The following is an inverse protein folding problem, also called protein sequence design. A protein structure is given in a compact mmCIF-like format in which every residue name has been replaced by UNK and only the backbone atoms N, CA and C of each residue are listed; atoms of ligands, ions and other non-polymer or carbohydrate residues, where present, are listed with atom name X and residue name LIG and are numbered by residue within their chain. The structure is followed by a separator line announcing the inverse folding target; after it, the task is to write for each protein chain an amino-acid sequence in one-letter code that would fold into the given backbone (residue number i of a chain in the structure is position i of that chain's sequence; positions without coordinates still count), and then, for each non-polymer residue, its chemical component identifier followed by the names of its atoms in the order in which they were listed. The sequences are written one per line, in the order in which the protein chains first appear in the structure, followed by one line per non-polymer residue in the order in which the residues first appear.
data_IF_188882079560
#
_entry.id   IF_188882079560
#
_cell.length_a   1.000
_cell.length_b   1.000
_cell.length_c   1.000
_cell.angle_alpha   90.00
_cell.angle_beta   90.00
_cell.angle_gamma   90.00
#
_symmetry.space_group_name_H-M   'P 1'
#
loop_
_entity.id
_entity.type
_entity.pdbx_description
1 polymer ?
#
# COMPACT_ATOMS: atom_id res chain seq x y z
N UNK A 1 -12.10 -15.33 -9.28
CA UNK A 1 -12.09 -16.22 -8.64
C UNK A 1 -11.30 -15.96 -7.43
N UNK A 2 -10.01 -15.43 -7.73
CA UNK A 2 -8.65 -15.92 -6.88
C UNK A 2 -8.93 -14.55 -5.95
N UNK A 3 -9.18 -13.59 -6.29
CA UNK A 3 -9.23 -12.42 -5.29
C UNK A 3 -10.66 -12.46 -4.00
N UNK A 4 -11.38 -12.81 -4.38
CA UNK A 4 -12.25 -13.27 -3.44
C UNK A 4 -11.98 -14.29 -2.89
N UNK A 5 -11.26 -15.19 -2.83
CA UNK A 5 -10.53 -16.25 -2.15
C UNK A 5 -9.63 -15.85 -1.14
N UNK A 6 -9.06 -14.96 -2.00
CA UNK A 6 -7.93 -14.32 -1.13
C UNK A 6 -8.37 -13.02 0.21
N UNK A 7 -9.75 -12.29 0.24
CA UNK A 7 -10.26 -11.72 0.43
C UNK A 7 -10.97 -12.65 1.89
N UNK A 8 -11.35 -13.80 1.42
CA UNK A 8 -11.99 -14.83 2.78
C UNK A 8 -10.90 -15.22 3.19
N UNK A 9 -9.78 -15.51 2.91
CA UNK A 9 -8.72 -16.11 3.82
C UNK A 9 -7.86 -15.04 4.35
N UNK A 10 -7.87 -13.86 4.04
CA UNK A 10 -7.53 -13.02 5.37
C UNK A 10 -8.65 -12.65 6.45
N UNK A 11 -10.17 -13.11 6.49
CA UNK A 11 -10.47 -13.26 7.28
C UNK A 11 -10.48 -14.27 7.91
N UNK A 12 -9.87 -15.21 7.68
CA UNK A 12 -9.81 -16.78 8.45
C UNK A 12 -8.36 -16.90 8.80
N UNK A 13 -7.70 -15.38 9.17
CA UNK A 13 -6.17 -15.17 9.32
C UNK A 13 -5.49 -16.34 8.58
N UNK A 14 -5.77 -16.61 7.61
CA UNK A 14 -4.58 -17.80 6.92
C UNK A 14 -3.55 -17.18 5.95
N UNK A 15 -3.01 -15.91 6.43
CA UNK A 15 -2.49 -15.36 6.13
C UNK A 15 -1.10 -15.46 5.03
N UNK A 16 -0.23 -16.46 5.12
CA UNK A 16 0.33 -17.11 3.53
C UNK A 16 -0.46 -17.30 2.30
N UNK A 17 -1.41 -18.29 2.13
CA UNK A 17 -2.48 -18.61 1.21
C UNK A 17 -3.06 -17.35 0.94
N UNK A 18 -3.45 -16.72 1.44
CA UNK A 18 -3.91 -15.11 0.96
C UNK A 18 -2.88 -14.52 0.00
N UNK A 19 -1.81 -14.47 0.58
CA UNK A 19 -1.08 -13.73 -0.20
C UNK A 19 -0.26 -14.22 -1.36
N UNK A 20 -0.36 -15.86 -1.36
CA UNK A 20 -0.03 -16.01 -2.71
C UNK A 20 -0.78 -16.35 -3.82
N UNK A 21 -2.06 -16.38 -3.23
CA UNK A 21 -3.47 -16.11 -4.17
C UNK A 21 -3.44 -14.81 -5.09
N UNK A 22 -2.99 -13.60 -4.10
CA UNK A 22 -2.87 -12.54 -4.25
C UNK A 22 -1.67 -11.99 -5.37
N UNK A 23 -0.42 -12.61 -5.07
CA UNK A 23 0.47 -12.66 -5.76
C UNK A 23 0.43 -13.05 -7.02
N UNK A 24 -0.50 -14.52 -7.42
CA UNK A 24 -0.41 -15.12 -7.81
C UNK A 24 -1.81 -14.18 -8.89
N UNK A 25 -2.90 -13.53 -8.31
CA UNK A 25 -3.49 -12.27 -9.28
C UNK A 25 -2.83 -11.19 -9.84
N UNK A 26 -1.59 -10.49 -9.17
CA UNK A 26 -1.10 -9.92 -9.92
C UNK A 26 -0.31 -9.84 -10.92
N UNK A 27 0.34 -11.29 -10.85
CA UNK A 27 1.19 -11.92 -12.35
C UNK A 27 0.22 -12.39 -13.33
N UNK A 28 -1.62 -13.04 -13.10
CA UNK A 28 -2.35 -12.91 -13.97
C UNK A 28 -2.72 -12.10 -14.67
N UNK A 29 -3.21 -10.94 -14.09
CA UNK A 29 -3.77 -9.30 -14.50
C UNK A 29 -2.70 -8.38 -13.86
N UNK A 30 -1.66 -8.34 -14.86
CA UNK A 30 -0.50 -7.25 -14.21
C UNK A 30 -0.66 -5.66 -14.01
N UNK A 31 -2.02 -5.47 -15.09
CA UNK A 31 -2.76 -3.92 -15.09
C UNK A 31 -3.84 -3.65 -14.57
N UNK A 32 -4.31 -4.57 -13.58
CA UNK A 32 -5.02 -4.66 -12.97
C UNK A 32 -4.59 -3.76 -11.42
N UNK A 33 -4.96 -2.58 -11.44
CA UNK A 33 -4.74 -1.52 -10.19
C UNK A 33 -5.21 -2.25 -8.99
N UNK A 34 -6.22 -2.74 -8.65
CA UNK A 34 -7.22 -3.12 -7.51
C UNK A 34 -6.19 -4.75 -7.33
N UNK A 35 -5.89 -5.49 -7.75
CA UNK A 35 -4.80 -6.74 -7.22
C UNK A 35 -3.65 -6.31 -6.48
N UNK A 36 -2.62 -4.67 -7.43
CA UNK A 36 -1.87 -5.02 -6.64
C UNK A 36 -1.78 -3.88 -5.24
N UNK A 37 -2.66 -3.38 -5.43
CA UNK A 37 -3.28 -2.82 -4.16
C UNK A 37 -4.13 -3.77 -2.97
N UNK A 38 -4.85 -4.50 -3.27
CA UNK A 38 -4.95 -5.70 -2.57
C UNK A 38 -3.74 -6.45 -1.43
N UNK A 39 -2.64 -6.49 -2.84
CA UNK A 39 -1.41 -7.40 -2.44
C UNK A 39 -0.70 -6.54 -1.60
N UNK A 40 -0.24 -5.12 -1.79
CA UNK A 40 0.50 -4.28 -1.05
C UNK A 40 -0.08 -4.58 0.16
N UNK A 41 -2.02 -4.25 0.56
CA UNK A 41 -2.00 -3.79 2.13
C UNK A 41 -2.01 -5.08 3.03
N UNK A 42 -2.38 -6.50 2.24
CA UNK A 42 -2.00 -7.85 2.89
C UNK A 42 -0.27 -7.92 3.75
N UNK A 43 0.70 -7.39 2.48
CA UNK A 43 2.25 -7.58 2.54
C UNK A 43 2.45 -6.48 3.66
N UNK A 44 1.66 -5.35 4.19
CA UNK A 44 2.19 -4.37 5.24
C UNK A 44 2.80 -5.22 6.36
N UNK A 45 2.31 -6.11 7.47
CA UNK A 45 2.63 -6.77 8.06
C UNK A 45 4.10 -7.76 7.83
N UNK A 46 3.88 -8.28 7.01
CA UNK A 46 5.09 -9.44 6.35
C UNK A 46 6.03 -8.86 5.39
N UNK A 47 5.83 -8.05 5.05
CA UNK A 47 7.03 -7.47 4.32
C UNK A 47 6.90 -5.51 3.35
N UNK A 48 7.07 -5.12 4.15
CA UNK A 48 6.81 -3.55 4.11
C UNK A 48 7.42 -2.84 2.86
N UNK A 49 8.53 -3.19 2.30
CA UNK A 49 9.21 -2.70 1.30
C UNK A 49 8.13 -3.39 -0.12
N UNK A 50 8.11 -4.48 0.00
CA UNK A 50 7.15 -5.58 -1.33
C UNK A 50 5.99 -4.77 -0.92
N UNK A 51 4.76 -4.10 0.20
CA UNK A 51 4.05 -3.61 0.37
C UNK A 51 3.95 -2.66 -0.57
N UNK A 52 5.30 -1.55 -0.03
CA UNK A 52 4.89 -0.36 -0.22
C UNK A 52 5.45 -0.43 -1.92
N UNK A 53 6.17 -0.86 -2.81
CA UNK A 53 5.95 -1.40 -4.21
C UNK A 53 4.93 -1.76 -4.83
N UNK A 54 4.10 -2.74 -4.01
CA UNK A 54 2.70 -2.96 -4.33
C UNK A 54 1.97 -2.22 -4.60
N UNK A 55 1.58 -1.05 -3.74
CA UNK A 55 1.23 0.24 -3.87
C UNK A 55 1.31 1.14 -4.71
N UNK A 56 2.63 1.16 -4.77
CA UNK A 56 2.71 2.18 -5.74
C UNK A 56 2.58 1.90 -7.21
N UNK A 57 3.15 0.11 -7.46
CA UNK A 57 2.26 0.12 -8.81
C UNK A 57 0.76 0.05 -9.36
N UNK A 58 0.03 0.25 -8.13
CA UNK A 58 -1.68 0.01 -8.22
C UNK A 58 -2.22 1.49 -8.59
N UNK A 59 -1.29 2.40 -7.50
CA UNK A 59 -1.26 4.14 -7.95
C UNK A 59 -1.18 4.46 -9.70
N UNK A 60 0.41 3.56 -9.79
CA UNK A 60 0.87 3.80 -11.00
C UNK A 60 -0.43 3.71 -12.21
N UNK A 61 -0.91 2.30 -12.29
CA UNK A 61 -1.51 1.72 -13.36
C UNK A 61 -3.49 2.63 -12.83
N UNK A 62 -3.74 3.16 -11.96
CA UNK A 62 -5.13 3.82 -11.84
C UNK A 62 -4.89 5.09 -11.97
N UNK A 63 -4.15 5.78 -11.56
CA UNK A 63 -3.43 7.32 -11.52
C UNK A 63 -4.56 7.57 -9.98
N UNK A 64 -5.24 6.60 -9.06
CA UNK A 64 -6.20 6.94 -8.33
C UNK A 64 -5.44 7.42 -6.80
N UNK A 65 -5.65 8.88 -6.55
CA UNK A 65 -4.73 9.43 -5.28
C UNK A 65 -5.04 8.67 -4.02
N UNK A 66 -5.98 8.13 -3.99
CA UNK A 66 -6.64 7.31 -2.40
C UNK A 66 -5.36 5.77 -2.67
N UNK A 67 -5.50 5.70 -3.81
CA UNK A 67 -3.96 3.99 -3.20
C UNK A 67 -2.54 4.95 -2.62
N UNK A 68 -1.76 5.90 -3.64
CA UNK A 68 -0.98 6.72 -3.10
C UNK A 68 -1.32 7.13 -1.66
N UNK A 69 -2.09 7.50 -1.31
CA UNK A 69 -2.32 7.81 0.34
C UNK A 69 -2.71 6.64 1.03
N UNK A 70 -2.88 5.69 0.60
CA UNK A 70 -2.74 3.99 1.44
C UNK A 70 -1.07 3.40 1.66
N UNK A 71 -0.56 3.92 0.49
CA UNK A 71 0.92 3.73 0.36
C UNK A 71 1.75 4.51 1.67
N UNK A 72 1.05 5.90 1.40
CA UNK A 72 2.05 6.98 2.39
C UNK A 72 1.90 7.08 3.59
N UNK A 73 0.44 6.70 4.29
CA UNK A 73 -0.40 6.53 5.37
C UNK A 73 0.64 5.38 6.42
N UNK A 74 0.69 4.29 5.47
CA UNK A 74 1.16 2.66 5.78
C UNK A 74 2.87 3.29 6.14
N UNK A 75 3.79 3.85 5.02
CA UNK A 75 4.99 3.95 5.22
C UNK A 75 4.90 4.87 6.30
N UNK A 76 4.25 5.92 6.80
CA UNK A 76 4.43 7.01 8.20
C UNK A 76 3.92 6.01 9.55
N UNK A 77 2.79 5.37 9.48
CA UNK A 77 2.71 4.16 10.14
C UNK A 77 4.29 3.66 10.97
N UNK A 78 4.89 2.99 10.06
CA UNK A 78 6.27 2.23 10.45
C UNK A 78 7.31 3.24 10.46
N UNK A 79 7.32 4.68 10.31
CA UNK A 79 8.55 5.43 10.18
C UNK A 79 9.28 5.30 11.65
N UNK A 80 9.51 4.47 12.56
CA UNK A 80 10.26 4.06 13.80
C UNK A 80 11.38 3.42 12.93
N UNK A 81 11.19 3.07 11.58
CA UNK A 81 12.56 2.09 10.58
C UNK A 81 12.67 3.83 9.88
N UNK A 82 14.11 4.37 9.80
CA UNK A 82 14.74 5.43 9.10
C UNK A 82 14.36 5.19 7.61
N UNK A 83 14.52 3.79 7.21
CA UNK A 83 14.24 4.12 5.43
C UNK A 83 12.71 3.77 5.29
N UNK A 84 11.68 3.63 6.22
CA UNK A 84 10.25 4.04 5.91
C UNK A 84 9.87 5.15 6.36
N UNK A 85 10.83 6.25 7.08
CA UNK A 85 10.34 7.69 7.38
C UNK A 85 10.73 8.18 6.12
N UNK A 86 11.87 7.98 5.51
CA UNK A 86 12.12 8.53 4.48
C UNK A 86 11.71 8.23 3.14
N UNK A 87 11.30 7.22 3.06
CA UNK A 87 10.09 6.82 1.80
C UNK A 87 9.01 7.57 2.00
N UNK A 88 8.40 8.08 3.50
CA UNK A 88 7.08 8.24 3.93
C UNK A 88 7.39 9.61 3.70
N UNK A 89 8.20 10.85 3.80
CA UNK A 89 8.33 11.82 3.08
C UNK A 89 8.45 12.17 2.03
N UNK A 90 9.00 11.19 1.52
CA UNK A 90 8.59 11.31 -0.24
C UNK A 90 7.55 11.15 -0.54
N UNK A 91 6.88 9.83 -0.74
CA UNK A 91 5.30 9.90 -0.88
C UNK A 91 4.38 10.89 -0.17
N UNK A 92 4.71 11.57 0.74
CA UNK A 92 3.83 12.60 1.01
C UNK A 92 4.10 14.12 -0.01
N UNK A 93 5.79 14.26 -0.75
CA UNK A 93 5.87 14.86 -1.19
C UNK A 93 5.14 14.64 -2.30
N UNK A 94 4.80 13.56 -3.03
CA UNK A 94 4.01 12.96 -4.11
C UNK A 94 2.44 13.03 -3.94
N UNK A 95 1.98 13.18 -2.78
CA UNK A 95 0.63 13.29 -2.36
C UNK A 95 0.45 14.58 -2.65
N UNK A 96 0.87 15.43 -2.01
CA UNK A 96 0.48 17.06 -2.33
C UNK A 96 0.44 17.39 -3.75
N UNK A 97 0.76 16.40 -5.09
CA UNK A 97 0.16 17.24 -6.36
C UNK A 97 -1.52 16.95 -6.37
N UNK A 98 -1.99 15.87 -5.38
CA UNK A 98 -2.91 14.97 -6.04
C UNK A 98 -3.90 15.44 -4.39
N UNK A 99 -3.94 15.68 -3.21
CA UNK A 99 -4.40 15.69 -2.48
C UNK A 99 -4.24 16.92 -1.75
N UNK A 100 -5.25 17.71 -1.21
CA UNK A 100 -5.18 18.74 -0.68
C UNK A 100 -4.52 18.97 0.62
N UNK A 101 -4.38 20.31 1.34
CA UNK A 101 -3.10 20.10 2.20
C UNK A 101 -3.86 19.70 3.60
N UNK A 102 -4.97 19.48 4.30
CA UNK A 102 -5.83 19.00 5.17
C UNK A 102 -5.96 17.54 5.59
N UNK A 103 -5.55 16.88 3.96
CA UNK A 103 -4.90 15.66 4.27
C UNK A 103 -3.98 15.17 4.48
N UNK A 104 -2.83 15.80 4.22
CA UNK A 104 -1.48 15.40 4.13
C UNK A 104 -0.84 15.77 5.44
N UNK A 105 -1.57 17.05 6.41
CA UNK A 105 -1.00 17.93 7.55
C UNK A 105 -1.03 16.47 8.25
N UNK A 106 -2.11 15.85 9.14
CA UNK A 106 -2.07 14.84 9.95
C UNK A 106 -0.88 13.84 9.84
N UNK A 107 -0.47 13.12 8.54
CA UNK A 107 0.35 12.19 8.20
C UNK A 107 1.67 13.01 8.52
N UNK A 108 2.00 13.64 8.18
CA UNK A 108 3.21 15.04 8.51
C UNK A 108 3.45 15.16 10.13
N UNK A 109 2.58 15.58 10.66
CA UNK A 109 2.80 15.60 12.14
C UNK A 109 3.28 14.15 12.74
N UNK A 110 2.86 13.10 12.14
CA UNK A 110 3.43 11.57 12.79
C UNK A 110 4.69 11.49 12.62
N UNK A 111 5.52 12.16 11.88
CA UNK A 111 6.99 11.91 11.44
C UNK A 111 7.53 13.08 11.98
N UNK A 112 6.63 14.15 13.03
CA UNK A 112 7.74 14.64 13.43
C UNK A 112 7.76 14.31 15.30
N UNK A 113 7.21 13.06 15.75
CA UNK A 113 7.23 12.92 16.85
C UNK A 113 8.74 11.79 17.35
#
# INVERSE_FOLDING_TARGET
MRYSAALSLLRQDKQPQALEMLRLSTVAEPENSQYWFLYGLALENVDLSKASDALDRAFRISGNPQQLYARCEMLVKYSDNMSAEFEARKCLTELEKYAPPNIIAPLRNQLLR
#
